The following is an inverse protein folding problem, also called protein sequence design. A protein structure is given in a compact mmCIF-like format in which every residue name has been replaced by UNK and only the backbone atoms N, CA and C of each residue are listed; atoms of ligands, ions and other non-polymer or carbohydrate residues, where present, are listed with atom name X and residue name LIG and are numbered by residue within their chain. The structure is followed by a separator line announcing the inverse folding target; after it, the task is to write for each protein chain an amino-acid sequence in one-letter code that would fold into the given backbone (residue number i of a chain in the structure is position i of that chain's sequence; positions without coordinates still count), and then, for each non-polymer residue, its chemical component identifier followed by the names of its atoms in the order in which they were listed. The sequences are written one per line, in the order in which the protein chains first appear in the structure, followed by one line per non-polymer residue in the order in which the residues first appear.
data_IF_146715856875
#
_entry.id   IF_146715856875
#
_cell.length_a   1.000
_cell.length_b   1.000
_cell.length_c   1.000
_cell.angle_alpha   90.00
_cell.angle_beta   90.00
_cell.angle_gamma   90.00
#
_symmetry.space_group_name_H-M   'P 1'
#
loop_
_entity.id
_entity.type
_entity.pdbx_description
1 polymer ?
#
# COMPACT_ATOMS: atom_id res chain seq x y z
N UNK A 1 58.30 22.20 36.78
CA UNK A 1 57.36 21.06 36.58
C UNK A 1 55.80 21.50 35.84
N UNK A 2 55.65 21.20 35.08
CA UNK A 2 54.36 21.32 33.79
C UNK A 2 53.37 20.39 34.68
N UNK A 3 52.67 20.23 34.82
CA UNK A 3 51.56 19.30 35.35
C UNK A 3 50.34 19.49 34.03
N UNK A 4 50.67 18.39 33.28
CA UNK A 4 49.83 18.02 31.91
C UNK A 4 48.45 18.08 32.45
N UNK A 5 47.78 18.76 31.87
CA UNK A 5 46.31 18.37 32.01
C UNK A 5 45.50 17.89 30.85
N UNK A 6 45.36 16.75 30.81
CA UNK A 6 44.59 16.00 29.85
C UNK A 6 42.94 15.93 30.05
N UNK A 7 42.76 16.94 28.78
CA UNK A 7 41.53 16.98 28.75
C UNK A 7 41.18 15.85 28.13
N UNK A 8 40.07 15.21 28.48
CA UNK A 8 39.72 14.19 28.31
C UNK A 8 38.00 14.41 27.30
N UNK A 9 38.01 15.29 26.53
CA UNK A 9 37.04 15.41 25.49
C UNK A 9 36.42 13.88 24.91
N UNK A 10 35.11 13.45 26.06
CA UNK A 10 34.59 12.83 25.62
C UNK A 10 33.61 12.90 24.74
N UNK A 11 34.15 12.16 23.51
CA UNK A 11 33.49 12.62 21.99
C UNK A 11 32.01 11.28 22.07
N UNK A 12 31.25 11.59 22.60
CA UNK A 12 29.81 11.23 22.48
C UNK A 12 29.55 11.10 21.00
N UNK A 13 30.16 10.04 20.23
CA UNK A 13 29.59 9.28 19.49
C UNK A 13 27.95 9.36 19.33
N UNK A 14 27.10 10.23 19.04
CA UNK A 14 26.06 10.06 18.92
C UNK A 14 25.68 9.15 17.83
N UNK A 15 25.32 7.83 17.74
CA UNK A 15 25.60 6.89 16.59
C UNK A 15 24.04 7.18 16.39
N UNK A 16 23.80 8.16 15.57
CA UNK A 16 22.13 8.69 14.66
C UNK A 16 22.16 7.71 13.89
N UNK A 17 21.51 6.71 13.84
CA UNK A 17 20.79 5.28 13.08
C UNK A 17 20.26 6.69 12.52
N UNK A 18 20.77 6.95 11.07
CA UNK A 18 19.89 6.98 9.81
C UNK A 18 18.91 5.88 9.64
N UNK A 19 18.19 5.34 10.17
CA UNK A 19 17.11 4.13 10.06
C UNK A 19 15.84 5.67 8.72
N UNK A 20 16.45 5.81 7.63
CA UNK A 20 15.89 6.34 6.46
C UNK A 20 15.24 5.47 6.16
N UNK A 21 14.27 4.54 6.85
CA UNK A 21 13.06 4.11 6.08
C UNK A 21 12.16 4.29 5.00
N UNK A 22 12.69 4.48 3.68
CA UNK A 22 12.40 4.96 2.87
C UNK A 22 10.86 4.99 2.79
N UNK A 23 10.01 6.00 2.39
CA UNK A 23 8.56 5.55 2.19
C UNK A 23 8.12 5.43 1.48
N UNK A 24 7.05 3.99 1.16
CA UNK A 24 6.60 3.63 0.05
C UNK A 24 6.66 4.13 -1.02
N UNK A 25 6.92 4.38 -2.24
CA UNK A 25 6.67 5.17 -3.38
C UNK A 25 5.30 5.54 -3.74
N UNK A 26 4.30 4.54 -4.02
CA UNK A 26 2.99 4.07 -3.96
C UNK A 26 2.39 5.49 -3.34
N UNK A 27 2.43 5.30 -2.10
CA UNK A 27 1.98 6.13 -1.05
C UNK A 27 2.20 7.45 -1.39
N UNK A 28 3.74 7.40 -0.90
CA UNK A 28 4.12 8.95 -2.16
C UNK A 28 3.75 9.48 -2.49
N UNK A 29 3.80 8.94 -3.66
CA UNK A 29 2.82 9.47 -5.22
C UNK A 29 1.37 9.75 -4.93
N UNK A 30 0.64 8.91 -4.02
CA UNK A 30 -1.08 8.77 -3.85
C UNK A 30 -1.43 10.25 -2.50
N UNK A 31 -0.11 10.28 -1.36
CA UNK A 31 -0.34 11.03 -0.43
C UNK A 31 0.62 11.80 -0.43
N UNK A 32 1.40 12.57 -0.91
CA UNK A 32 2.79 13.20 -0.97
C UNK A 32 3.18 13.62 0.59
N UNK A 33 2.89 15.21 1.08
CA UNK A 33 2.99 15.07 2.19
C UNK A 33 2.31 14.60 3.65
N UNK A 34 1.06 14.26 3.07
CA UNK A 34 0.26 13.39 4.47
C UNK A 34 1.10 11.62 4.42
N UNK A 35 1.84 10.89 3.81
CA UNK A 35 2.74 10.22 3.42
C UNK A 35 3.51 10.39 4.54
N UNK A 36 4.55 11.36 4.24
CA UNK A 36 5.43 11.58 5.25
C UNK A 36 4.77 11.64 6.88
N UNK A 37 3.86 12.47 6.97
CA UNK A 37 3.09 12.46 8.78
C UNK A 37 2.74 11.56 8.98
N UNK A 38 1.81 10.92 8.21
CA UNK A 38 1.65 9.24 8.40
C UNK A 38 2.64 8.35 9.30
N UNK A 39 3.71 8.23 8.48
CA UNK A 39 5.02 7.79 8.49
C UNK A 39 5.88 8.27 9.79
N UNK A 40 5.92 9.53 9.90
CA UNK A 40 6.34 10.03 11.41
C UNK A 40 5.71 9.43 12.35
N UNK A 41 4.36 10.41 12.72
CA UNK A 41 3.33 10.14 13.32
C UNK A 41 2.19 9.67 13.76
N UNK A 42 2.14 8.72 12.73
CA UNK A 42 0.96 7.58 12.67
C UNK A 42 1.04 6.44 11.88
N UNK A 43 2.03 5.57 12.53
CA UNK A 43 2.50 4.30 11.65
C UNK A 43 0.86 3.57 11.28
N UNK A 44 0.46 3.07 12.32
CA UNK A 44 -0.77 2.35 11.98
C UNK A 44 -1.54 2.81 10.57
N UNK A 45 -1.99 4.18 10.66
CA UNK A 45 -2.50 4.48 9.80
C UNK A 45 -1.70 4.32 7.91
N UNK A 46 -0.64 4.44 8.24
CA UNK A 46 0.51 4.24 7.18
C UNK A 46 0.24 2.65 6.74
N UNK A 47 0.70 1.81 8.10
CA UNK A 47 0.53 0.51 7.63
C UNK A 47 -0.93 0.15 6.91
N UNK A 48 -1.70 0.70 7.45
CA UNK A 48 -3.59 0.54 6.09
C UNK A 48 -2.86 1.01 5.27
N UNK A 49 -2.36 2.10 4.73
CA UNK A 49 -2.57 2.47 3.42
C UNK A 49 -1.66 0.98 2.43
N UNK A 50 -0.68 1.11 3.42
CA UNK A 50 0.49 -0.27 2.61
C UNK A 50 0.02 -1.21 2.10
N UNK A 51 -0.89 -1.78 3.62
CA UNK A 51 -1.76 -2.93 3.59
C UNK A 51 -2.84 -2.83 2.53
N UNK A 52 -4.14 -1.61 2.14
CA UNK A 52 -4.64 -1.40 1.39
C UNK A 52 -4.14 -1.84 -0.05
N UNK A 53 -3.13 -1.49 -0.75
CA UNK A 53 -2.26 -1.64 -1.71
C UNK A 53 -2.22 -3.09 -1.97
N UNK A 54 -1.54 -3.30 -0.79
CA UNK A 54 -1.51 -5.42 -1.41
C UNK A 54 -2.26 -5.94 -1.07
N UNK A 55 -3.33 -5.87 -0.46
CA UNK A 55 -4.50 -7.10 0.31
C UNK A 55 -5.91 -6.11 0.15
N UNK A 56 -6.09 -5.37 -0.89
CA UNK A 56 -7.74 -4.58 -1.14
C UNK A 56 -7.98 -5.82 -2.19
N UNK A 57 -7.37 -6.61 -3.19
CA UNK A 57 -7.90 -7.07 -4.30
C UNK A 57 -7.66 -8.34 -4.47
N UNK A 58 -8.19 -9.37 -4.89
CA UNK A 58 -7.47 -10.21 -5.87
C UNK A 58 -8.05 -10.33 -7.32
N UNK A 59 -6.45 -11.83 -8.06
CA UNK A 59 -7.15 -11.60 -9.58
C UNK A 59 -7.85 -13.11 -9.72
N UNK A 60 -9.54 -12.90 -10.68
CA UNK A 60 -9.62 -14.29 -10.52
C UNK A 60 -10.89 -14.37 -12.10
N UNK A 61 -10.94 -15.35 -12.46
CA UNK A 61 -11.15 -15.85 -13.60
C UNK A 61 -12.27 -15.12 -13.73
N UNK A 62 -13.21 -14.65 -14.91
CA UNK A 62 -14.34 -14.72 -15.20
C UNK A 62 -15.25 -15.55 -15.16
N UNK A 63 -15.02 -16.49 -15.09
CA UNK A 63 -16.13 -18.10 -15.26
C UNK A 63 -16.15 -18.33 -13.29
N UNK A 64 -15.47 -17.60 -12.46
CA UNK A 64 -16.03 -17.81 -11.24
C UNK A 64 -16.94 -16.85 -10.41
N UNK A 65 -16.98 -16.09 -11.09
CA UNK A 65 -17.86 -15.04 -10.93
C UNK A 65 -19.48 -15.46 -11.23
N UNK A 66 -20.73 -15.10 -10.27
CA UNK A 66 -22.04 -14.80 -10.70
C UNK A 66 -22.62 -14.23 -12.06
N UNK A 67 -23.42 -14.03 -12.77
CA UNK A 67 -23.95 -13.79 -13.50
C UNK A 67 -24.03 -12.32 -13.19
N UNK A 68 -24.28 -11.88 -11.88
CA UNK A 68 -24.50 -10.64 -11.62
C UNK A 68 -23.44 -9.54 -11.30
N UNK A 69 -22.05 -10.62 -11.03
CA UNK A 69 -20.90 -10.52 -10.76
C UNK A 69 -20.18 -9.80 -12.21
N UNK A 70 -20.95 -10.37 -13.03
CA UNK A 70 -20.18 -10.20 -14.45
C UNK A 70 -20.63 -9.15 -14.77
N UNK A 71 -21.61 -8.54 -14.96
CA UNK A 71 -22.50 -7.77 -15.40
C UNK A 71 -22.10 -6.62 -14.85
N UNK A 72 -21.77 -6.44 -13.99
CA UNK A 72 -20.82 -4.89 -13.04
C UNK A 72 -19.41 -4.84 -13.46
N UNK A 73 -18.76 -5.76 -14.40
CA UNK A 73 -17.82 -5.79 -14.46
C UNK A 73 -17.39 -4.25 -15.29
N UNK A 74 -16.72 -3.51 -15.09
CA UNK A 74 -16.03 -1.84 -15.82
C UNK A 74 -14.98 -2.76 -16.39
N UNK A 75 -15.02 -1.59 -17.82
CA UNK A 75 -14.12 -1.93 -19.25
C UNK A 75 -13.95 -0.76 -19.35
N UNK A 76 -14.07 0.43 -18.66
CA UNK A 76 -13.73 1.47 -19.06
C UNK A 76 -11.84 1.74 -18.88
N UNK A 77 -11.60 0.71 -17.76
CA UNK A 77 -10.19 0.71 -17.43
C UNK A 77 -9.65 0.01 -18.08
N UNK A 78 -8.71 0.05 -18.47
CA UNK A 78 -8.14 -0.80 -19.63
C UNK A 78 -6.28 -0.87 -19.25
N UNK A 79 -5.88 -2.11 -18.88
CA UNK A 79 -4.32 -2.12 -18.94
C UNK A 79 -2.98 -2.47 -20.15
N UNK A 80 -2.47 -2.03 -20.08
CA UNK A 80 -1.23 -2.63 -21.01
C UNK A 80 -0.77 -3.62 -21.03
N UNK A 81 -0.07 -4.44 -21.27
CA UNK A 81 0.63 -5.73 -21.26
C UNK A 81 1.69 -5.46 -19.93
N UNK A 82 2.43 -4.27 -20.10
CA UNK A 82 3.36 -4.07 -19.08
C UNK A 82 2.76 -4.16 -17.64
N UNK A 83 1.38 -3.65 -18.02
CA UNK A 83 0.84 -3.08 -16.64
C UNK A 83 -0.24 -4.39 -15.66
N UNK A 84 -0.14 -4.64 -17.20
CA UNK A 84 -0.82 -6.53 -16.54
C UNK A 84 0.29 -7.29 -15.55
N UNK A 85 1.87 -7.17 -15.87
CA UNK A 85 3.01 -8.03 -15.15
C UNK A 85 3.00 -7.38 -13.67
N UNK A 86 2.35 -6.33 -13.18
CA UNK A 86 2.50 -5.99 -11.98
C UNK A 86 1.51 -6.16 -11.42
N UNK A 87 0.29 -6.17 -11.88
CA UNK A 87 -0.93 -6.57 -10.93
C UNK A 87 -1.00 -7.88 -10.49
N UNK A 88 -0.86 -8.46 -9.15
CA UNK A 88 -0.39 -9.26 -8.05
C UNK A 88 0.60 -8.86 -7.05
N UNK A 89 1.39 -7.72 -7.64
CA UNK A 89 2.41 -8.02 -7.28
C UNK A 89 2.88 -7.09 -6.26
N UNK A 90 3.31 -6.62 -5.22
CA UNK A 90 4.16 -5.56 -4.44
C UNK A 90 3.99 -4.13 -4.85
N UNK A 91 4.58 -4.05 -6.33
CA UNK A 91 4.43 -2.90 -7.01
C UNK A 91 3.09 -2.26 -7.62
N UNK A 92 2.03 -3.02 -7.43
CA UNK A 92 0.49 -2.43 -8.29
C UNK A 92 0.15 -1.37 -7.28
N UNK A 93 0.17 -0.07 -8.30
CA UNK A 93 -0.89 0.86 -7.51
C UNK A 93 -2.00 1.14 -7.99
N UNK A 94 -3.13 0.60 -7.61
CA UNK A 94 -4.40 1.14 -8.29
C UNK A 94 -5.13 2.15 -8.47
N UNK A 95 -4.61 2.89 -7.64
CA UNK A 95 -4.75 4.48 -7.53
C UNK A 95 -4.16 5.15 -8.93
N UNK A 96 -3.05 4.44 -9.51
CA UNK A 96 -2.40 5.28 -10.37
C UNK A 96 -3.83 4.98 -12.00
N UNK A 97 -4.27 4.08 -11.78
CA UNK A 97 -5.85 3.65 -12.69
C UNK A 97 -6.97 4.20 -12.44
N UNK A 98 -6.96 5.57 -11.61
CA UNK A 98 -8.43 5.88 -10.93
C UNK A 98 -8.92 5.17 -10.52
N UNK A 99 -8.86 4.29 -10.33
CA UNK A 99 -9.35 3.38 -8.99
C UNK A 99 -9.30 3.62 -7.64
N UNK A 100 -10.43 3.82 -6.85
CA UNK A 100 -11.05 3.79 -5.66
C UNK A 100 -11.78 3.08 -4.75
N UNK A 101 -11.40 2.61 -4.08
CA UNK A 101 -12.00 0.90 -3.16
C UNK A 101 -13.35 1.87 -3.14
N UNK A 102 -14.68 1.16 -2.98
CA UNK A 102 -16.21 1.26 -2.59
C UNK A 102 -16.29 1.26 -1.20
N UNK A 103 -16.97 2.16 -0.72
CA UNK A 103 -17.37 1.91 0.67
C UNK A 103 -17.94 0.87 1.35
N UNK A 104 -19.02 0.29 0.50
CA UNK A 104 -20.23 -0.61 0.28
C UNK A 104 -20.07 -2.21 -0.18
N UNK A 105 -19.28 -2.28 -1.73
CA UNK A 105 -19.67 -3.17 -2.61
C UNK A 105 -18.15 -3.37 -2.78
N UNK A 106 -17.94 -4.54 -3.57
CA UNK A 106 -16.98 -5.36 -4.39
C UNK A 106 -16.83 -4.58 -5.83
N UNK A 107 -15.96 -4.01 -6.38
CA UNK A 107 -15.75 -3.69 -7.78
C UNK A 107 -14.97 -4.51 -8.39
N UNK A 108 -15.41 -4.44 -9.50
CA UNK A 108 -15.19 -5.90 -10.49
C UNK A 108 -14.48 -5.13 -11.63
N UNK A 109 -13.29 -5.14 -12.20
CA UNK A 109 -12.02 -4.62 -13.16
C UNK A 109 -11.96 -5.01 -13.73
N UNK A 110 -12.35 -5.36 -15.76
CA UNK A 110 -11.38 -6.25 -16.92
C UNK A 110 -10.08 -6.28 -16.35
N UNK A 111 -9.72 -7.53 -16.63
CA UNK A 111 -7.94 -7.52 -16.87
C UNK A 111 -8.04 -7.74 -18.32
N UNK A 112 -8.45 -8.47 -18.83
CA UNK A 112 -8.29 -9.54 -20.10
C UNK A 112 -9.18 -10.36 -20.16
N UNK A 113 -9.61 -10.95 -21.31
CA UNK A 113 -10.51 -11.95 -21.88
C UNK A 113 -11.13 -12.84 -20.88
N UNK A 114 -10.34 -13.38 -20.17
CA UNK A 114 -10.37 -14.18 -19.02
C UNK A 114 -10.27 -13.90 -17.69
N UNK A 115 -9.47 -12.71 -17.44
CA UNK A 115 -9.44 -12.34 -15.87
C UNK A 115 -10.15 -11.32 -15.26
N UNK A 116 -10.28 -11.12 -14.16
CA UNK A 116 -10.87 -10.00 -13.71
C UNK A 116 -10.32 -9.68 -12.35
N UNK A 117 -9.91 -8.16 -12.28
CA UNK A 117 -9.42 -7.80 -10.67
C UNK A 117 -10.69 -7.80 -9.84
N UNK A 118 -11.01 -7.92 -9.07
CA UNK A 118 -12.24 -8.11 -7.53
C UNK A 118 -11.54 -7.38 -6.40
N UNK A 119 -11.87 -6.01 -6.65
CA UNK A 119 -11.03 -5.16 -5.40
C UNK A 119 -12.75 -5.26 -4.51
N UNK A 120 -12.44 -5.59 -3.41
CA UNK A 120 -12.74 -5.32 -1.70
C UNK A 120 -13.54 -4.45 -1.58
N UNK A 121 -14.54 -4.38 -0.77
CA UNK A 121 -15.01 -2.71 0.16
C UNK A 121 -14.14 -2.80 1.15
N UNK A 122 -14.24 -1.23 1.21
CA UNK A 122 -13.68 -0.60 2.71
C UNK A 122 -13.64 -1.71 3.47
N UNK A 123 -14.79 -1.63 4.17
CA UNK A 123 -14.92 -2.54 5.25
C UNK A 123 -14.86 -3.86 5.37
N UNK A 124 -14.76 -4.61 4.21
CA UNK A 124 -13.81 -5.85 4.10
C UNK A 124 -12.12 -5.96 4.52
N UNK A 125 -11.62 -4.66 3.74
CA UNK A 125 -10.49 -4.53 3.92
C UNK A 125 -9.96 -4.36 5.32
N UNK A 126 -10.85 -3.16 5.90
CA UNK A 126 -10.69 -2.89 7.14
C UNK A 126 -10.79 -3.94 8.24
N UNK A 127 -11.46 -4.83 8.18
CA UNK A 127 -11.91 -6.24 8.77
C UNK A 127 -10.72 -6.85 8.61
N UNK A 128 -10.01 -6.96 7.54
CA UNK A 128 -8.85 -7.78 7.34
C UNK A 128 -7.71 -6.99 8.05
N UNK A 129 -7.25 -6.01 7.73
CA UNK A 129 -6.41 -5.14 8.65
C UNK A 129 -6.47 -5.26 9.85
N UNK A 130 -7.60 -5.35 10.64
CA UNK A 130 -7.25 -5.67 11.91
C UNK A 130 -7.23 -6.30 12.69
N UNK A 131 -6.96 -7.40 12.17
CA UNK A 131 -6.38 -9.14 12.42
C UNK A 131 -5.43 -9.29 11.75
N UNK A 132 -4.76 -8.26 10.62
CA UNK A 132 -3.40 -8.25 10.16
C UNK A 132 -2.24 -8.32 11.34
N UNK A 133 -1.23 -8.56 11.01
CA UNK A 133 -0.24 -8.21 11.53
C UNK A 133 0.82 -6.94 11.08
N UNK A 134 0.12 -6.49 10.39
CA UNK A 134 0.27 -5.14 9.70
C UNK A 134 -0.43 -3.83 10.85
N UNK A 135 -1.38 -4.02 11.65
CA UNK A 135 -1.84 -3.54 12.21
C UNK A 135 -0.97 -3.49 13.98
N UNK A 136 -0.36 -2.56 13.81
CA UNK A 136 0.20 -2.26 15.53
C UNK A 136 -0.17 -1.80 16.35
N UNK A 137 -1.89 -1.58 16.56
CA UNK A 137 -2.44 -1.34 18.04
C UNK A 137 -2.53 -2.03 18.73
#
# INVERSE_FOLDING_TARGET
MLKKLFILTGFLISTTFSFSQEIDSRILKNKGKEAEKMYVYNKNSYNYLLFELDHSYEVVSIKSLSKEQRNSIKKDISFTDSEKVIIGTSNFNFYDFGIKLSKSERQYVQLDKERVIVFYAIPEVTKAFTTSPSNTK
#
